data_IF_112309334977
#
_entry.id   IF_112309334977
#
_cell.length_a   1.000
_cell.length_b   1.000
_cell.length_c   1.000
_cell.angle_alpha   90.00
_cell.angle_beta   90.00
_cell.angle_gamma   90.00
#
_symmetry.space_group_name_H-M   'P 1'
#
loop_
_entity.id
_entity.type
_entity.pdbx_description
1 polymer ?
#
# COMPACT_ATOMS: atom_id res chain seq x y z
N UNK A 1 -6.66 15.48 -6.91
CA UNK A 1 -5.12 14.70 -7.42
C UNK A 1 -5.38 13.56 -8.48
N UNK A 2 -4.37 13.28 -9.10
CA UNK A 2 -4.65 12.70 -10.53
C UNK A 2 -4.84 10.49 -10.09
N UNK A 3 -4.68 10.50 -8.72
CA UNK A 3 -4.95 8.77 -8.62
C UNK A 3 -3.28 8.46 -8.73
N UNK A 4 -2.21 9.23 -8.56
CA UNK A 4 -0.81 8.65 -8.40
C UNK A 4 -0.18 8.11 -7.30
N UNK A 5 -1.06 8.74 -6.46
CA UNK A 5 -0.30 8.60 -4.98
C UNK A 5 -0.31 6.75 -4.77
N UNK A 6 -1.39 5.82 -4.72
CA UNK A 6 -1.29 4.67 -4.50
C UNK A 6 -0.73 3.83 -5.12
N UNK A 7 -0.67 4.42 -6.21
CA UNK A 7 0.51 3.74 -7.91
C UNK A 7 1.59 3.58 -7.79
N UNK A 8 2.00 4.68 -7.45
CA UNK A 8 3.51 4.89 -6.86
C UNK A 8 3.83 4.41 -5.38
N UNK A 9 3.26 4.77 -4.53
CA UNK A 9 3.49 3.69 -3.21
C UNK A 9 3.58 2.36 -3.70
N UNK A 10 2.41 1.84 -4.02
CA UNK A 10 2.80 0.20 -4.54
C UNK A 10 3.92 0.10 -5.88
N UNK A 11 4.33 0.80 -6.70
CA UNK A 11 5.57 0.65 -7.58
C UNK A 11 6.73 0.52 -6.46
N UNK A 12 6.66 1.43 -5.59
CA UNK A 12 7.98 1.52 -4.18
C UNK A 12 8.28 -0.13 -4.17
N UNK A 13 7.33 -0.11 -3.11
CA UNK A 13 7.09 -1.34 -2.15
C UNK A 13 7.23 -2.32 -2.87
N UNK A 14 6.54 -2.81 -3.64
CA UNK A 14 6.54 -3.92 -4.44
C UNK A 14 7.57 -3.93 -5.59
N UNK A 15 7.94 -3.07 -6.36
CA UNK A 15 9.28 -3.41 -7.35
C UNK A 15 10.66 -2.77 -6.75
N UNK A 16 10.54 -2.27 -6.04
CA UNK A 16 12.10 -1.81 -5.29
C UNK A 16 12.60 -2.34 -3.93
N UNK A 17 11.64 -3.01 -3.40
CA UNK A 17 11.75 -3.53 -1.73
C UNK A 17 11.16 -4.74 -1.54
N UNK A 18 10.72 -5.33 -2.74
CA UNK A 18 10.14 -6.75 -3.08
C UNK A 18 9.30 -7.10 -1.71
N UNK A 19 8.39 -5.84 -1.17
CA UNK A 19 7.39 -6.01 -0.38
C UNK A 19 6.17 -6.47 -0.73
N UNK A 20 5.19 -6.22 0.22
CA UNK A 20 3.39 -5.94 -0.47
C UNK A 20 3.13 -5.16 -0.04
N UNK A 21 2.26 -4.04 -0.60
CA UNK A 21 0.96 -3.32 0.33
C UNK A 21 -0.57 -4.32 -0.49
N UNK A 22 -1.30 -3.83 0.54
CA UNK A 22 -3.00 -4.56 0.13
C UNK A 22 -3.64 -3.54 2.16
N UNK A 23 -4.87 -3.66 1.22
CA UNK A 23 -6.41 -3.16 2.17
C UNK A 23 -5.69 -4.33 3.28
N UNK A 24 -5.77 -3.62 4.39
CA UNK A 24 -5.72 -4.50 5.79
C UNK A 24 -7.23 -4.80 6.13
N UNK A 25 -8.17 -3.72 6.19
CA UNK A 25 -9.38 -3.49 6.54
C UNK A 25 -9.88 -2.44 5.92
N UNK A 26 -11.41 -2.15 5.69
CA UNK A 26 -12.26 -0.65 4.95
C UNK A 26 -13.75 -0.91 5.50
N UNK A 27 -13.99 0.33 6.20
CA UNK A 27 -15.35 0.04 6.43
C UNK A 27 -16.05 1.14 6.10
N UNK A 28 -17.03 1.74 5.93
CA UNK A 28 -17.87 2.61 5.31
C UNK A 28 -18.16 3.45 6.61
N UNK A 29 -17.61 4.76 6.48
CA UNK A 29 -17.63 5.53 7.53
C UNK A 29 -17.04 5.68 8.56
N UNK A 30 -16.17 4.52 8.64
CA UNK A 30 -14.82 4.21 9.57
C UNK A 30 -13.73 4.77 8.95
N UNK A 31 -13.40 4.14 7.48
CA UNK A 31 -11.89 4.55 6.69
C UNK A 31 -11.63 3.10 6.56
N UNK A 32 -10.51 3.23 6.26
CA UNK A 32 -9.27 2.41 5.51
C UNK A 32 -8.17 2.30 6.06
N UNK A 33 -7.65 1.02 6.32
CA UNK A 33 -6.35 0.90 6.41
C UNK A 33 -5.66 -0.21 5.59
N UNK A 34 -4.56 0.27 5.17
CA UNK A 34 -3.30 -0.36 4.36
C UNK A 34 -2.39 -0.69 5.21
N UNK A 35 -2.10 -2.40 4.86
CA UNK A 35 -0.81 -2.85 5.42
C UNK A 35 0.26 -3.06 4.26
N UNK A 36 1.36 -2.81 4.86
CA UNK A 36 3.31 -2.92 4.18
C UNK A 36 3.69 -3.86 4.81
N UNK A 37 4.17 -5.21 3.91
CA UNK A 37 4.97 -5.86 4.36
C UNK A 37 6.23 -5.36 3.69
N UNK A 38 7.30 -5.35 4.21
CA UNK A 38 8.68 -5.08 3.56
C UNK A 38 10.01 -6.65 4.15
N UNK A 39 10.30 -7.11 3.13
CA UNK A 39 11.62 -7.76 3.72
C UNK A 39 12.35 -7.37 4.48
N UNK A 40 13.08 -8.41 5.36
CA UNK A 40 14.26 -7.84 6.11
C UNK A 40 16.03 -8.09 5.00
N UNK A 41 16.24 -7.10 5.24
CA UNK A 41 17.31 -6.87 4.67
C UNK A 41 18.61 -7.81 5.46
#
# INVERSE_FOLDING_TARGET
GWGLGLSLAKRIVENYHEGKIFVKQSEIGKGTTFRILLRKG
#
